data_IF_591975505332
#
_entry.id   IF_591975505332
#
_cell.length_a   1.000
_cell.length_b   1.000
_cell.length_c   1.000
_cell.angle_alpha   90.00
_cell.angle_beta   90.00
_cell.angle_gamma   90.00
#
_symmetry.space_group_name_H-M   'P 1'
#
loop_
_entity.id
_entity.type
_entity.pdbx_description
1 polymer ?
#
# COMPACT_ATOMS: atom_id res chain seq x y z
N UNK A 1 -47.87 -23.45 -70.81
CA UNK A 1 -47.95 -25.21 -70.30
C UNK A 1 -47.25 -25.35 -68.54
N UNK A 2 -47.91 -26.27 -67.85
CA UNK A 2 -47.28 -25.99 -66.21
C UNK A 2 -46.34 -27.59 -66.37
N UNK A 3 -45.12 -26.91 -66.56
CA UNK A 3 -44.49 -28.33 -66.48
C UNK A 3 -44.30 -28.51 -64.94
N UNK A 4 -44.51 -30.10 -65.29
CA UNK A 4 -44.96 -31.00 -64.10
C UNK A 4 -43.80 -32.19 -64.44
N UNK A 5 -43.48 -32.53 -62.91
CA UNK A 5 -42.47 -33.14 -63.02
C UNK A 5 -42.49 -34.11 -61.93
N UNK A 6 -42.48 -35.41 -62.44
CA UNK A 6 -43.06 -36.80 -61.67
C UNK A 6 -41.79 -37.37 -60.94
N UNK A 7 -41.65 -37.47 -60.07
CA UNK A 7 -40.57 -37.83 -59.11
C UNK A 7 -41.22 -39.35 -59.08
N UNK A 8 -40.19 -40.08 -59.44
CA UNK A 8 -40.39 -41.66 -59.40
C UNK A 8 -39.70 -42.48 -58.42
N UNK A 9 -40.07 -43.13 -57.55
CA UNK A 9 -39.13 -43.83 -56.66
C UNK A 9 -39.54 -45.36 -56.91
N UNK A 10 -38.79 -46.41 -57.13
CA UNK A 10 -39.08 -47.87 -57.46
C UNK A 10 -37.72 -48.10 -56.00
N UNK A 11 -38.90 -49.39 -55.55
CA UNK A 11 -37.83 -49.86 -54.54
C UNK A 11 -37.50 -51.05 -54.81
N UNK A 12 -36.95 -52.00 -54.97
CA UNK A 12 -36.48 -53.24 -55.22
C UNK A 12 -37.73 -54.50 -54.93
N UNK A 13 -38.72 -53.73 -53.35
CA UNK A 13 -39.89 -54.60 -53.41
C UNK A 13 -40.83 -54.67 -54.59
N UNK A 14 -41.08 -53.65 -56.04
CA UNK A 14 -42.09 -53.93 -56.61
C UNK A 14 -42.86 -52.74 -56.21
N UNK A 15 -42.70 -51.76 -54.91
CA UNK A 15 -43.72 -50.78 -54.92
C UNK A 15 -43.29 -49.37 -55.20
N UNK A 16 -44.04 -48.81 -56.32
CA UNK A 16 -43.97 -47.89 -56.86
C UNK A 16 -44.47 -46.33 -55.95
N UNK A 17 -43.97 -45.45 -55.70
CA UNK A 17 -44.26 -44.29 -55.37
C UNK A 17 -43.72 -43.25 -56.47
N UNK A 18 -45.04 -42.35 -56.66
CA UNK A 18 -45.16 -41.15 -57.63
C UNK A 18 -45.31 -39.93 -57.18
N UNK A 19 -44.91 -38.70 -57.08
CA UNK A 19 -45.32 -37.93 -56.74
C UNK A 19 -45.12 -36.60 -57.77
N UNK A 20 -46.55 -36.36 -58.33
CA UNK A 20 -46.25 -35.18 -59.22
C UNK A 20 -46.08 -33.84 -58.62
N UNK A 21 -44.88 -32.99 -58.94
CA UNK A 21 -44.91 -31.79 -58.78
C UNK A 21 -44.54 -31.22 -59.55
N UNK A 22 -44.12 -29.57 -58.91
CA UNK A 22 -43.62 -28.64 -60.11
C UNK A 22 -43.07 -27.81 -59.62
N UNK A 23 -41.83 -27.56 -60.18
CA UNK A 23 -40.45 -26.66 -60.03
C UNK A 23 -40.58 -25.70 -58.77
N UNK A 24 -42.14 -24.72 -59.43
CA UNK A 24 -42.18 -23.34 -58.16
C UNK A 24 -42.47 -23.91 -56.47
N UNK A 25 -42.95 -25.34 -56.59
CA UNK A 25 -42.97 -25.77 -55.09
C UNK A 25 -41.78 -26.53 -54.89
N UNK A 26 -41.39 -27.24 -55.56
CA UNK A 26 -40.25 -27.34 -55.07
C UNK A 26 -38.31 -26.35 -54.72
N UNK A 27 -38.66 -25.49 -55.60
CA UNK A 27 -37.94 -23.90 -55.27
C UNK A 27 -38.28 -23.22 -53.81
N UNK A 28 -39.85 -23.23 -53.56
CA UNK A 28 -40.33 -22.73 -52.74
C UNK A 28 -39.49 -23.68 -51.12
N UNK A 29 -40.05 -25.37 -51.60
CA UNK A 29 -39.48 -25.66 -50.13
C UNK A 29 -37.86 -25.63 -50.19
N UNK A 30 -36.62 -25.42 -50.70
CA UNK A 30 -35.68 -25.84 -50.58
C UNK A 30 -35.28 -24.23 -50.14
N UNK A 31 -35.70 -23.55 -51.03
CA UNK A 31 -35.66 -21.94 -50.13
C UNK A 31 -35.88 -22.06 -48.37
N UNK A 32 -37.11 -22.18 -48.17
CA UNK A 32 -37.44 -22.77 -47.02
C UNK A 32 -36.37 -23.46 -46.01
N UNK A 33 -35.82 -24.67 -46.61
CA UNK A 33 -34.93 -25.11 -45.87
C UNK A 33 -33.73 -24.55 -45.73
N UNK A 34 -32.95 -24.06 -46.70
CA UNK A 34 -32.19 -23.22 -46.59
C UNK A 34 -32.43 -21.65 -45.32
N UNK A 35 -33.64 -21.07 -45.42
CA UNK A 35 -33.73 -20.16 -44.40
C UNK A 35 -33.25 -20.72 -42.91
N UNK A 36 -34.37 -22.00 -43.02
CA UNK A 36 -34.06 -22.35 -41.48
C UNK A 36 -33.24 -23.19 -40.90
N UNK A 37 -32.03 -23.56 -42.43
CA UNK A 37 -30.92 -23.70 -41.68
C UNK A 37 -29.91 -22.97 -41.30
N UNK A 38 -30.27 -21.46 -41.76
CA UNK A 38 -29.51 -20.29 -41.47
C UNK A 38 -29.66 -19.48 -40.13
N UNK A 39 -31.50 -19.76 -39.99
CA UNK A 39 -32.05 -19.44 -39.06
C UNK A 39 -30.83 -20.24 -37.51
N UNK A 40 -31.59 -21.86 -38.35
CA UNK A 40 -30.07 -22.59 -36.39
C UNK A 40 -28.68 -22.65 -36.49
N UNK A 41 -27.90 -21.92 -37.38
CA UNK A 41 -26.52 -21.99 -37.49
C UNK A 41 -26.72 -20.17 -36.73
N UNK A 42 -27.57 -19.41 -37.13
CA UNK A 42 -27.26 -18.24 -36.10
C UNK A 42 -27.71 -18.13 -34.76
N UNK A 43 -28.70 -18.92 -34.49
CA UNK A 43 -29.17 -19.36 -33.18
C UNK A 43 -27.58 -20.29 -32.31
N UNK A 44 -26.97 -21.25 -33.15
CA UNK A 44 -26.36 -22.30 -32.47
C UNK A 44 -24.91 -21.16 -32.38
N UNK A 45 -24.37 -20.25 -33.16
CA UNK A 45 -23.52 -19.37 -32.85
C UNK A 45 -23.43 -18.31 -31.33
N UNK A 46 -24.83 -17.74 -31.81
CA UNK A 46 -25.04 -17.05 -30.52
C UNK A 46 -25.01 -17.76 -29.15
N UNK A 47 -25.76 -19.44 -29.20
CA UNK A 47 -25.86 -20.19 -28.11
C UNK A 47 -24.06 -20.57 -27.57
N UNK A 48 -23.49 -20.75 -28.39
CA UNK A 48 -21.94 -20.93 -28.17
C UNK A 48 -21.41 -19.33 -27.43
N UNK A 49 -21.35 -18.00 -28.55
CA UNK A 49 -21.62 -17.38 -26.97
C UNK A 49 -21.72 -16.54 -25.93
N UNK A 50 -23.03 -17.16 -26.11
CA UNK A 50 -23.74 -17.22 -24.69
C UNK A 50 -23.32 -18.52 -23.66
N UNK A 51 -22.56 -18.98 -23.87
CA UNK A 51 -22.29 -20.32 -23.07
C UNK A 51 -20.50 -19.94 -22.37
N UNK A 52 -20.00 -19.68 -23.49
CA UNK A 52 -18.26 -18.91 -23.42
C UNK A 52 -18.44 -17.99 -22.51
N UNK A 53 -19.38 -16.89 -22.32
CA UNK A 53 -19.41 -15.63 -21.80
C UNK A 53 -20.11 -16.44 -19.70
N UNK A 54 -20.68 -17.07 -20.14
CA UNK A 54 -21.79 -17.81 -18.53
C UNK A 54 -20.11 -18.67 -17.77
N UNK A 55 -19.35 -19.34 -18.68
CA UNK A 55 -18.23 -20.00 -18.27
C UNK A 55 -17.47 -19.35 -17.96
N UNK A 56 -16.95 -17.85 -18.29
CA UNK A 56 -16.23 -17.01 -17.74
C UNK A 56 -16.62 -16.44 -16.80
N UNK A 57 -18.08 -15.93 -16.50
CA UNK A 57 -18.54 -15.60 -15.48
C UNK A 57 -18.55 -16.50 -14.15
N UNK A 58 -18.87 -17.91 -14.88
CA UNK A 58 -18.54 -18.11 -13.34
C UNK A 58 -17.14 -19.12 -12.67
N UNK A 59 -16.13 -18.47 -13.48
CA UNK A 59 -15.17 -18.47 -13.04
C UNK A 59 -14.54 -17.45 -12.37
N UNK A 60 -15.22 -16.64 -12.82
CA UNK A 60 -14.60 -15.28 -11.96
C UNK A 60 -15.64 -14.75 -10.87
N UNK A 61 -16.57 -15.63 -10.62
CA UNK A 61 -17.19 -15.62 -9.03
C UNK A 61 -16.67 -16.38 -8.33
N UNK A 62 -15.86 -17.81 -8.55
CA UNK A 62 -15.60 -18.51 -7.73
C UNK A 62 -14.10 -17.85 -7.13
N UNK A 63 -13.31 -16.95 -8.10
CA UNK A 63 -12.17 -16.29 -7.89
C UNK A 63 -12.78 -14.91 -6.77
N UNK A 64 -14.04 -14.37 -6.62
CA UNK A 64 -13.92 -13.38 -5.97
C UNK A 64 -14.48 -14.55 -4.32
N UNK A 65 -15.28 -15.10 -4.74
CA UNK A 65 -15.29 -15.91 -3.24
C UNK A 65 -14.22 -16.44 -2.64
N UNK A 66 -13.41 -16.74 -3.60
CA UNK A 66 -12.22 -17.03 -2.68
C UNK A 66 -11.24 -15.77 -1.95
N UNK A 67 -11.12 -14.73 -2.77
CA UNK A 67 -10.76 -13.48 -2.44
C UNK A 67 -12.17 -13.01 -1.25
N UNK A 68 -13.20 -13.22 -1.02
CA UNK A 68 -13.71 -13.00 0.07
C UNK A 68 -13.35 -13.85 1.00
N UNK A 69 -13.01 -15.04 1.12
CA UNK A 69 -12.66 -16.52 2.21
C UNK A 69 -11.33 -15.92 2.57
N UNK A 70 -10.17 -15.52 1.76
CA UNK A 70 -8.62 -14.99 2.17
C UNK A 70 -8.91 -13.91 2.84
N UNK A 71 -9.92 -12.84 2.10
CA UNK A 71 -9.76 -11.29 2.96
C UNK A 71 -10.45 -11.43 4.63
N UNK A 72 -11.33 -12.66 4.40
CA UNK A 72 -12.08 -12.70 5.81
C UNK A 72 -11.03 -13.17 6.71
N UNK A 73 -10.49 -14.44 6.29
CA UNK A 73 -9.61 -14.87 6.94
C UNK A 73 -8.21 -14.46 7.52
N UNK A 74 -8.22 -12.98 6.77
CA UNK A 74 -7.11 -12.42 7.06
C UNK A 74 -7.46 -11.05 7.90
N UNK A 75 -8.55 -11.02 8.18
CA UNK A 75 -9.32 -9.62 8.96
C UNK A 75 -9.18 -10.64 10.65
N UNK A 76 -9.93 -12.13 10.90
CA UNK A 76 -10.05 -12.60 11.66
C UNK A 76 -8.09 -12.41 12.40
N UNK A 77 -7.42 -13.05 11.26
CA UNK A 77 -5.94 -12.96 11.78
C UNK A 77 -5.43 -11.86 12.75
N UNK A 78 -5.89 -10.41 11.66
CA UNK A 78 -5.37 -9.04 12.46
C UNK A 78 -6.24 -8.81 13.69
N UNK A 79 -7.58 -9.25 13.85
CA UNK A 79 -8.52 -8.73 15.12
C UNK A 79 -7.52 -9.71 16.43
N UNK A 80 -7.41 -10.89 16.03
CA UNK A 80 -7.29 -11.96 17.12
C UNK A 80 -5.19 -11.25 17.85
N UNK A 81 -4.77 -10.57 16.65
CA UNK A 81 -2.99 -10.08 16.61
C UNK A 81 -3.29 -8.73 17.66
N UNK A 82 -4.38 -7.69 17.24
CA UNK A 82 -5.15 -6.54 17.93
C UNK A 82 -5.35 -7.22 19.03
N UNK A 83 -6.40 -8.15 19.46
CA UNK A 83 -6.75 -8.21 21.05
C UNK A 83 -5.50 -8.85 21.51
N UNK A 84 -4.43 -9.50 21.10
CA UNK A 84 -2.99 -10.14 21.97
C UNK A 84 -2.40 -8.71 22.22
N UNK A 85 -2.22 -7.80 21.53
CA UNK A 85 -1.28 -6.62 21.73
C UNK A 85 -2.19 -5.77 22.76
N UNK A 86 -3.32 -5.83 22.42
CA UNK A 86 -4.26 -4.84 23.77
C UNK A 86 -3.89 -5.68 25.34
N UNK A 87 -4.01 -6.68 24.93
CA UNK A 87 -3.82 -7.63 26.56
C UNK A 87 -2.43 -7.63 26.87
N UNK A 88 -1.64 -7.45 25.99
CA UNK A 88 -0.30 -6.96 26.46
C UNK A 88 0.11 -5.52 27.02
N UNK A 89 -0.86 -4.59 26.11
CA UNK A 89 -0.62 -3.50 26.45
C UNK A 89 -1.30 -3.02 28.12
N UNK A 90 -2.61 -3.69 27.78
CA UNK A 90 -3.26 -3.45 29.60
C UNK A 90 -2.46 -4.40 30.36
N UNK A 91 -2.22 -4.80 30.74
CA UNK A 91 -0.92 -5.81 31.38
C UNK A 91 0.16 -4.97 31.89
N UNK A 92 0.93 -4.52 30.92
CA UNK A 92 1.91 -3.27 31.24
C UNK A 92 1.57 -2.15 32.18
N UNK A 93 0.17 -1.49 31.28
CA UNK A 93 -0.29 -0.61 32.06
C UNK A 93 -0.83 -0.38 33.74
N UNK A 94 -1.16 -2.05 33.70
CA UNK A 94 -1.70 -2.16 35.33
C UNK A 94 -0.31 -2.46 36.01
N UNK A 95 0.84 -3.01 35.60
CA UNK A 95 1.92 -3.63 36.10
C UNK A 95 2.96 -2.15 36.44
N UNK A 96 3.04 -1.04 35.54
CA UNK A 96 3.10 0.33 35.70
C UNK A 96 2.07 1.12 36.91
N UNK A 97 0.88 1.13 37.15
CA UNK A 97 0.40 1.66 38.05
C UNK A 97 0.59 0.92 39.30
N UNK A 98 0.85 -0.45 39.41
CA UNK A 98 1.35 -0.94 40.94
C UNK A 98 3.22 -0.76 41.57
N UNK A 99 3.68 -0.41 40.15
CA UNK A 99 5.34 0.18 40.23
C UNK A 99 5.01 1.01 41.04
N UNK A 100 4.09 2.42 40.67
CA UNK A 100 3.61 3.86 40.57
C UNK A 100 3.20 3.78 42.16
N UNK A 101 2.30 3.13 42.35
CA UNK A 101 1.84 2.93 43.36
C UNK A 101 2.39 2.58 44.56
N UNK A 102 3.70 1.89 44.67
CA UNK A 102 4.36 1.15 45.30
C UNK A 102 5.92 2.38 45.66
N UNK A 103 6.07 3.36 44.02
CA UNK A 103 7.04 4.33 44.33
C UNK A 103 6.05 5.17 45.28
N UNK A 104 5.15 5.38 45.38
CA UNK A 104 4.49 6.55 45.74
C UNK A 104 4.14 6.37 47.41
N UNK A 105 4.00 4.86 48.16
CA UNK A 105 4.39 4.53 49.61
C UNK A 105 5.72 4.82 49.85
N UNK A 106 6.64 4.60 48.93
CA UNK A 106 8.47 4.93 49.59
C UNK A 106 8.86 6.01 49.59
N UNK A 107 8.01 6.64 48.37
CA UNK A 107 8.00 8.38 49.20
C UNK A 107 7.87 8.79 50.04
N UNK A 108 6.44 8.43 50.59
CA UNK A 108 5.74 9.23 51.90
C UNK A 108 6.67 8.31 52.64
N UNK A 109 7.30 7.04 53.03
CA UNK A 109 8.26 6.68 53.89
C UNK A 109 9.16 7.47 54.12
N UNK A 110 9.71 7.94 53.09
CA UNK A 110 11.49 8.80 53.18
C UNK A 110 11.04 10.07 53.64
N UNK A 111 9.78 10.63 53.45
CA UNK A 111 9.40 12.26 53.51
C UNK A 111 9.40 12.18 55.07
N UNK A 112 8.46 11.13 55.49
CA UNK A 112 8.47 10.86 56.87
C UNK A 112 10.01 10.33 57.68
N UNK A 113 10.47 9.68 57.16
CA UNK A 113 11.83 9.57 58.13
C UNK A 113 12.76 10.66 57.69
N UNK A 114 12.90 11.87 56.81
CA UNK A 114 13.17 12.86 56.73
C UNK A 114 13.23 13.94 58.07
N UNK A 115 11.39 14.21 58.01
CA UNK A 115 11.22 14.90 59.17
C UNK A 115 11.20 14.63 60.52
N UNK A 116 11.75 13.39 60.52
CA UNK A 116 12.11 12.87 61.55
C UNK A 116 13.77 13.23 61.93
N UNK A 117 14.47 13.31 61.11
CA UNK A 117 15.87 13.43 60.80
C UNK A 117 15.89 14.94 60.91
N UNK A 118 15.31 15.71 60.52
CA UNK A 118 15.61 17.60 60.99
C UNK A 118 14.91 17.39 62.30
N UNK A 119 13.98 16.63 62.77
CA UNK A 119 13.74 17.10 64.09
C UNK A 119 14.72 16.91 65.20
N UNK A 120 15.16 15.89 64.48
CA UNK A 120 16.50 15.24 65.58
C UNK A 120 17.47 16.25 65.29
N UNK A 121 17.80 16.83 64.46
CA UNK A 121 18.85 17.68 63.81
C UNK A 121 18.92 18.78 64.23
N UNK A 122 17.69 19.65 64.40
CA UNK A 122 16.89 20.70 65.43
C UNK A 122 17.35 20.67 66.94
N UNK A 123 16.89 19.32 67.41
CA UNK A 123 17.07 19.02 68.74
C UNK A 123 18.96 18.58 69.11
N UNK A 124 19.88 18.43 67.86
CA UNK A 124 21.11 18.45 68.24
C UNK A 124 21.89 19.99 67.81
N UNK A 125 20.85 20.64 67.65
CA UNK A 125 21.62 21.83 67.11
C UNK A 125 22.03 22.27 66.28
N UNK A 126 22.07 21.13 65.16
CA UNK A 126 22.68 21.36 63.49
C UNK A 126 22.07 21.77 62.65
N UNK A 127 21.88 23.43 62.63
CA UNK A 127 21.49 24.01 61.57
C UNK A 127 22.36 23.77 60.39
N UNK A 128 21.55 23.18 59.34
CA UNK A 128 21.77 22.70 58.08
C UNK A 128 22.68 24.36 57.09
N UNK A 129 23.79 24.88 57.42
CA UNK A 129 24.44 25.40 56.42
C UNK A 129 24.65 24.43 55.27
N UNK A 130 23.85 24.91 54.26
CA UNK A 130 24.13 25.04 53.06
C UNK A 130 25.91 25.27 53.02
N UNK A 131 26.64 24.32 53.02
CA UNK A 131 28.29 24.21 53.30
C UNK A 131 28.55 24.08 51.75
N UNK A 132 29.07 25.20 51.10
CA UNK A 132 29.80 25.35 49.89
C UNK A 132 31.48 24.39 50.02
N UNK A 133 30.94 23.48 49.45
CA UNK A 133 32.22 22.28 49.07
C UNK A 133 33.67 23.10 49.34
N UNK A 134 34.03 23.32 50.61
CA UNK A 134 35.94 23.10 50.49
C UNK A 134 36.77 21.45 50.19
N UNK A 135 37.34 21.83 49.18
CA UNK A 135 38.23 20.83 48.85
C UNK A 135 38.94 19.67 49.77
N UNK A 136 38.70 18.80 49.86
CA UNK A 136 39.87 18.13 50.55
C UNK A 136 40.76 16.54 49.57
N UNK A 137 42.18 17.06 49.10
CA UNK A 137 42.24 15.79 48.24
C UNK A 137 41.88 14.36 48.66
N UNK A 138 40.93 13.59 47.83
CA UNK A 138 41.50 12.59 47.80
C UNK A 138 40.56 12.29 46.01
N UNK A 139 41.61 11.66 45.41
CA UNK A 139 40.86 11.89 43.62
C UNK A 139 40.02 11.46 43.17
N UNK A 140 38.84 11.46 43.57
CA UNK A 140 37.42 11.08 43.17
C UNK A 140 36.64 12.20 44.03
N UNK A 141 36.02 12.98 43.19
CA UNK A 141 35.14 13.37 44.16
C UNK A 141 33.69 12.87 44.41
N UNK A 142 33.05 13.03 44.97
CA UNK A 142 31.64 12.49 45.47
C UNK A 142 30.91 12.19 44.01
N UNK A 143 30.32 11.16 43.85
CA UNK A 143 29.48 10.77 43.05
C UNK A 143 28.27 11.58 42.78
N UNK A 144 28.44 12.36 41.84
CA UNK A 144 27.46 13.53 41.65
C UNK A 144 26.85 12.82 40.24
N UNK A 145 25.87 12.18 40.68
CA UNK A 145 24.62 11.43 39.33
C UNK A 145 24.57 12.57 38.67
N UNK A 146 25.06 12.73 37.28
CA UNK A 146 25.04 13.59 36.30
C UNK A 146 23.14 13.25 36.03
N UNK A 147 22.51 14.39 36.46
CA UNK A 147 21.27 14.32 35.82
C UNK A 147 21.58 15.25 34.56
N UNK A 148 20.80 14.28 33.70
CA UNK A 148 21.20 14.77 32.37
C UNK A 148 19.93 15.70 32.49
N UNK A 149 19.99 16.79 32.19
CA UNK A 149 19.20 17.98 32.51
C UNK A 149 17.81 17.36 31.28
N UNK A 150 16.71 17.70 31.46
CA UNK A 150 15.58 17.35 30.55
C UNK A 150 16.23 18.55 28.68
N UNK A 151 16.97 19.39 29.58
CA UNK A 151 17.24 20.63 28.64
C UNK A 151 18.38 19.26 27.60
N UNK A 152 19.50 18.89 28.45
CA UNK A 152 20.65 17.90 27.33
C UNK A 152 19.67 17.30 26.68
N UNK A 153 18.96 16.63 27.17
CA UNK A 153 18.22 15.02 26.11
C UNK A 153 17.24 16.01 24.85
N UNK A 154 17.01 17.17 25.06
CA UNK A 154 16.07 17.60 24.19
C UNK A 154 17.17 18.66 23.15
N UNK A 155 18.14 18.92 23.96
CA UNK A 155 19.63 19.43 22.49
C UNK A 155 19.73 18.17 22.06
N UNK A 156 19.86 16.70 22.79
CA UNK A 156 20.65 15.92 21.70
C UNK A 156 19.45 15.53 20.27
N UNK A 157 18.16 15.67 20.91
CA UNK A 157 17.01 15.32 20.30
C UNK A 157 17.04 16.08 19.23
N UNK A 158 17.15 17.53 19.17
CA UNK A 158 16.77 18.50 18.10
C UNK A 158 17.99 18.64 17.35
N UNK A 159 19.30 17.95 17.64
CA UNK A 159 20.56 18.17 16.91
C UNK A 159 20.11 16.75 15.96
N UNK A 160 19.71 15.51 16.40
CA UNK A 160 19.76 14.86 15.94
C UNK A 160 18.48 14.78 14.55
N UNK A 161 17.52 15.41 15.41
CA UNK A 161 16.14 16.05 13.92
C UNK A 161 16.95 17.08 13.20
N UNK A 162 17.32 17.81 13.28
CA UNK A 162 18.30 18.74 12.32
C UNK A 162 18.72 18.15 11.92
N UNK A 163 19.86 17.34 12.11
CA UNK A 163 20.95 16.65 11.25
C UNK A 163 20.23 15.47 9.91
N UNK A 164 18.95 14.82 10.80
CA UNK A 164 18.27 14.05 9.98
C UNK A 164 17.64 14.67 8.51
N UNK A 165 17.11 15.89 8.77
CA UNK A 165 16.41 16.98 7.90
C UNK A 165 17.18 17.75 7.03
N UNK A 166 18.44 17.90 6.97
CA UNK A 166 19.29 18.25 6.40
C UNK A 166 19.79 17.25 5.06
N UNK A 167 19.53 15.98 5.47
CA UNK A 167 19.88 14.86 4.22
C UNK A 167 18.17 14.20 3.95
N UNK A 168 17.27 14.77 4.12
CA UNK A 168 16.29 14.88 3.33
C UNK A 168 16.09 15.62 2.43
N UNK A 169 15.69 15.15 1.37
CA UNK A 169 15.71 15.80 0.00
C UNK A 169 14.37 16.64 -0.28
N UNK A 170 14.73 18.04 0.53
CA UNK A 170 13.38 19.01 0.72
C UNK A 170 13.34 20.11 -0.20
N UNK A 171 12.30 20.60 -0.70
CA UNK A 171 12.48 21.79 -1.32
C UNK A 171 12.70 21.35 -3.10
N UNK A 172 12.64 22.73 -3.90
CA UNK A 172 12.61 22.08 -5.40
C UNK A 172 14.01 22.55 -5.75
N UNK A 173 14.59 21.73 -6.89
CA UNK A 173 15.51 21.77 -7.20
C UNK A 173 16.16 22.68 -8.18
N UNK A 174 14.85 23.32 -8.93
CA UNK A 174 14.72 24.33 -9.52
C UNK A 174 13.75 25.14 -10.05
N UNK A 175 13.78 26.45 -10.12
CA UNK A 175 12.83 27.57 -9.88
C UNK A 175 12.19 27.40 -11.44
N UNK A 176 10.58 26.72 -11.41
CA UNK A 176 10.06 26.34 -12.67
C UNK A 176 8.62 25.72 -11.81
N UNK A 177 7.36 25.90 -13.44
CA UNK A 177 6.32 24.84 -12.69
C UNK A 177 6.38 23.83 -12.71
N UNK A 178 5.55 22.61 -12.12
CA UNK A 178 5.59 21.70 -12.65
C UNK A 178 4.83 21.25 -13.77
N UNK A 179 5.85 20.44 -14.67
CA UNK A 179 5.72 20.36 -16.30
C UNK A 179 4.56 18.91 -16.25
N UNK A 180 5.28 17.79 -15.19
CA UNK A 180 4.58 15.98 -15.38
C UNK A 180 4.82 15.95 -14.24
N UNK A 181 3.90 15.43 -13.33
CA UNK A 181 3.59 14.98 -12.04
C UNK A 181 4.30 13.57 -12.24
N UNK A 182 4.71 12.82 -10.89
CA UNK A 182 4.71 11.71 -10.65
C UNK A 182 3.74 10.29 -10.64
N UNK A 183 3.91 9.26 -11.68
CA UNK A 183 2.71 8.82 -11.46
C UNK A 183 2.26 8.20 -12.86
N UNK A 184 0.51 7.66 -13.11
CA UNK A 184 0.20 7.30 -14.58
C UNK A 184 -0.21 8.94 -15.40
N UNK A 185 0.65 8.24 -16.49
CA UNK A 185 -0.16 9.83 -17.47
C UNK A 185 0.53 8.78 -19.15
N UNK A 186 -0.31 9.73 -20.05
CA UNK A 186 0.18 8.97 -21.36
C UNK A 186 1.25 10.04 -21.74
N UNK A 187 2.43 8.86 -22.51
CA UNK A 187 4.05 9.32 -22.66
C UNK A 187 2.90 10.36 -24.07
N UNK A 188 4.07 11.46 -24.21
CA UNK A 188 3.94 12.27 -24.83
C UNK A 188 4.75 12.19 -26.65
N UNK A 189 5.03 11.52 -27.07
CA UNK A 189 5.59 10.42 -27.51
C UNK A 189 4.84 9.80 -28.66
N UNK A 190 4.50 8.70 -28.00
CA UNK A 190 3.57 7.84 -28.76
C UNK A 190 2.01 7.78 -28.33
N UNK A 191 1.59 8.26 -27.06
CA UNK A 191 0.06 8.88 -26.62
C UNK A 191 -0.57 7.64 -25.89
N UNK A 192 0.47 6.58 -25.50
CA UNK A 192 0.30 5.32 -24.63
C UNK A 192 0.06 5.58 -23.47
N UNK A 193 -0.26 4.56 -22.61
CA UNK A 193 -0.39 5.15 -21.01
C UNK A 193 0.64 4.86 -20.51
N UNK A 194 1.92 5.60 -20.31
CA UNK A 194 3.10 4.96 -19.22
C UNK A 194 3.30 5.38 -17.53
N UNK A 195 4.13 5.48 -17.04
CA UNK A 195 4.33 5.78 -15.68
C UNK A 195 5.25 6.57 -15.39
N UNK A 196 5.18 7.62 -14.93
CA UNK A 196 6.09 8.28 -14.75
C UNK A 196 7.35 8.52 -13.53
N UNK A 197 8.10 7.81 -13.27
CA UNK A 197 9.01 7.78 -12.11
C UNK A 197 9.40 9.05 -11.40
N UNK A 198 9.41 10.42 -11.76
CA UNK A 198 9.78 11.12 -11.61
C UNK A 198 8.92 12.62 -11.54
N UNK A 199 9.54 13.50 -11.41
CA UNK A 199 8.72 14.94 -11.62
C UNK A 199 9.29 16.12 -12.43
N UNK A 200 9.29 16.68 -13.26
CA UNK A 200 9.15 17.10 -14.44
C UNK A 200 9.36 18.40 -13.92
N UNK A 201 10.30 19.47 -14.11
CA UNK A 201 10.18 20.65 -13.94
C UNK A 201 10.49 21.61 -15.44
N UNK A 202 9.23 22.76 -15.71
CA UNK A 202 9.91 23.29 -16.48
C UNK A 202 10.83 24.27 -16.26
N UNK A 203 11.81 25.02 -17.57
CA UNK A 203 13.18 25.39 -17.24
C UNK A 203 13.70 25.91 -18.46
N UNK A 204 14.51 26.56 -18.15
CA UNK A 204 15.18 27.07 -20.09
C UNK A 204 16.61 26.71 -19.59
N UNK A 205 17.09 26.80 -21.04
CA UNK A 205 18.96 25.78 -21.19
C UNK A 205 19.41 26.53 -20.22
N UNK A 206 20.55 26.47 -19.37
CA UNK A 206 21.40 27.25 -18.40
C UNK A 206 20.83 27.69 -17.36
N UNK A 207 19.31 27.31 -16.27
CA UNK A 207 18.82 27.23 -15.42
C UNK A 207 19.77 26.59 -14.31
N UNK A 208 19.90 27.10 -13.14
CA UNK A 208 20.60 26.97 -11.76
C UNK A 208 19.96 25.52 -11.36
N UNK A 209 20.68 24.08 -11.39
CA UNK A 209 19.92 23.19 -10.73
C UNK A 209 20.31 22.90 -9.39
N UNK A 210 19.97 22.86 -8.18
CA UNK A 210 20.58 23.14 -7.01
C UNK A 210 19.93 21.79 -5.93
N UNK A 211 21.18 21.15 -5.41
CA UNK A 211 20.77 19.53 -4.75
C UNK A 211 19.66 20.39 -3.27
N UNK A 212 18.64 19.06 -3.18
CA UNK A 212 17.18 19.59 -2.55
C UNK A 212 18.09 18.66 -0.52
N UNK A 213 18.87 18.45 -0.74
CA UNK A 213 19.72 17.73 0.49
C UNK A 213 21.45 17.50 0.32
N UNK A 214 22.26 17.48 1.61
CA UNK A 214 23.30 17.18 2.07
C UNK A 214 23.20 15.95 1.37
N UNK A 215 24.50 15.25 0.53
CA UNK A 215 25.02 13.93 0.24
C UNK A 215 26.11 14.23 -0.67
N UNK A 216 26.27 13.02 -1.22
CA UNK A 216 27.31 12.10 -1.97
C UNK A 216 27.03 12.48 -3.47
N UNK A 217 27.93 12.50 -4.10
CA UNK A 217 27.82 12.55 -5.90
C UNK A 217 27.87 10.91 -5.76
N UNK A 218 27.10 10.18 -6.19
CA UNK A 218 27.56 8.84 -6.04
C UNK A 218 27.50 8.25 -7.83
N UNK A 219 27.19 9.32 -9.03
CA UNK A 219 27.21 9.06 -10.53
C UNK A 219 27.07 10.31 -11.06
N UNK A 220 27.93 10.67 -11.78
CA UNK A 220 27.95 11.67 -12.93
C UNK A 220 27.67 11.10 -14.29
N UNK A 221 26.47 11.16 -15.21
CA UNK A 221 27.06 10.63 -16.60
C UNK A 221 25.76 10.91 -17.61
N UNK A 222 25.84 10.77 -18.61
CA UNK A 222 25.37 10.56 -20.03
C UNK A 222 24.57 9.64 -20.79
N UNK A 223 23.30 9.23 -20.76
CA UNK A 223 22.93 8.03 -21.40
C UNK A 223 21.45 8.91 -22.06
N UNK A 224 21.18 8.02 -23.10
CA UNK A 224 20.33 8.24 -24.35
C UNK A 224 19.06 8.46 -24.13
N UNK A 225 18.90 7.64 -22.55
CA UNK A 225 17.25 7.46 -21.98
C UNK A 225 17.61 9.03 -21.13
N UNK A 226 17.94 8.63 -20.46
CA UNK A 226 17.67 10.51 -19.39
C UNK A 226 18.67 11.38 -19.50
N UNK A 227 19.41 11.72 -20.76
CA UNK A 227 20.47 12.95 -21.04
C UNK A 227 21.39 12.73 -20.35
N UNK A 228 21.73 14.18 -19.57
CA UNK A 228 22.89 14.32 -18.87
C UNK A 228 22.27 14.16 -17.31
N UNK A 229 22.83 13.57 -16.39
CA UNK A 229 22.50 13.12 -14.99
C UNK A 229 23.58 13.42 -13.73
N UNK A 230 22.59 13.95 -12.69
CA UNK A 230 23.40 13.48 -11.14
C UNK A 230 23.05 12.83 -10.23
N UNK A 231 23.43 11.49 -10.01
CA UNK A 231 22.83 10.97 -8.66
C UNK A 231 23.67 11.19 -7.06
N UNK A 232 23.09 11.63 -5.89
CA UNK A 232 23.19 11.95 -4.96
C UNK A 232 22.66 10.58 -3.92
N UNK A 233 23.53 10.65 -3.17
CA UNK A 233 23.49 9.75 -2.15
C UNK A 233 23.81 10.15 -0.61
#
# INVERSE_FOLDING_TARGET
MSEQLHIIITRDTGKIIRFPSTWKKLHLLFTGAVLILLLLAVTSVFSISLFSKNRTFSSRLSELQQQLKINEESMANHKKISETERLKLTSQVTAFEEEKAMMSTTVSELNERNELIEKVMDTIGISHAQEKQAGTKNSGGPFIEQQETKLDNLLYITDRYLKTLQHLPLGRPVQGAISSRFGKRKDPVNNKNAFHSGIDFHGKSGDKIVATADGTVKRVFRNGGYGKYILID
#
